data_IF_737775292621
#
_entry.id   IF_737775292621
#
_cell.length_a   1.000
_cell.length_b   1.000
_cell.length_c   1.000
_cell.angle_alpha   90.00
_cell.angle_beta   90.00
_cell.angle_gamma   90.00
#
_symmetry.space_group_name_H-M   'P 1'
#
loop_
_entity.id
_entity.type
_entity.pdbx_description
1 polymer ?
#
# COMPACT_ATOMS: atom_id res chain seq x y z
N UNK A 1 -29.63 7.18 18.33
CA UNK A 1 -28.68 7.44 17.86
C UNK A 1 -28.18 7.47 16.53
N UNK A 2 -28.32 8.23 15.59
CA UNK A 2 -28.55 7.55 13.89
C UNK A 2 -27.87 8.76 13.31
N UNK A 3 -26.91 9.34 13.74
CA UNK A 3 -25.66 10.39 12.99
C UNK A 3 -24.55 9.48 13.20
N UNK A 4 -23.86 8.31 13.41
CA UNK A 4 -22.49 8.01 13.59
C UNK A 4 -21.89 7.44 12.41
N UNK A 5 -23.25 7.12 11.40
CA UNK A 5 -22.59 6.17 10.15
C UNK A 5 -22.04 6.90 9.12
N UNK A 6 -21.95 8.28 8.80
CA UNK A 6 -21.16 8.97 7.96
C UNK A 6 -20.21 9.58 8.26
N UNK A 7 -19.44 9.45 9.39
CA UNK A 7 -17.79 9.84 9.99
C UNK A 7 -16.97 8.78 9.62
N UNK A 8 -17.45 7.73 9.48
CA UNK A 8 -16.34 6.40 9.04
C UNK A 8 -15.18 7.52 7.91
N UNK A 9 -14.12 7.76 8.51
CA UNK A 9 -13.42 7.76 7.67
C UNK A 9 -12.90 7.49 6.39
N UNK A 10 -12.95 7.70 5.47
CA UNK A 10 -13.42 6.87 4.06
C UNK A 10 -12.13 6.12 3.18
N UNK A 11 -11.44 5.55 4.17
CA UNK A 11 -10.58 4.25 3.64
C UNK A 11 -9.36 5.24 3.04
N UNK A 12 -8.51 5.65 3.15
CA UNK A 12 -8.09 7.08 1.94
C UNK A 12 -6.57 6.21 2.09
N UNK A 13 -6.28 5.46 3.65
CA UNK A 13 -4.77 5.09 4.04
C UNK A 13 -4.29 4.21 2.98
N UNK A 14 -5.42 3.14 2.60
CA UNK A 14 -4.80 1.69 2.20
C UNK A 14 -4.95 2.20 0.81
N UNK A 15 -5.00 3.43 -0.16
CA UNK A 15 -4.75 3.69 -1.34
C UNK A 15 -3.22 4.26 -1.14
N UNK A 16 -3.09 5.41 -0.49
CA UNK A 16 -2.05 5.93 0.45
C UNK A 16 -0.47 4.78 0.12
N UNK A 17 -0.68 3.44 0.97
CA UNK A 17 0.39 2.17 0.56
C UNK A 17 0.02 1.65 -0.81
N UNK A 18 -0.53 2.11 -1.62
CA UNK A 18 -0.68 0.93 -2.76
C UNK A 18 0.00 1.89 -3.57
N UNK A 19 -0.22 2.88 -3.53
CA UNK A 19 0.69 4.41 -4.43
C UNK A 19 1.82 4.18 -3.70
N UNK A 20 2.55 4.25 -2.17
CA UNK A 20 3.36 4.12 -2.19
C UNK A 20 4.68 2.82 -2.37
N UNK A 21 4.03 1.19 -2.37
CA UNK A 21 4.66 0.10 -2.90
C UNK A 21 4.95 0.62 -4.14
N UNK A 22 4.14 0.94 -5.24
CA UNK A 22 4.04 1.40 -6.58
C UNK A 22 5.47 2.65 -6.76
N UNK A 23 5.70 3.48 -6.07
CA UNK A 23 6.57 4.12 -6.40
C UNK A 23 7.82 3.81 -5.91
N UNK A 24 7.73 3.31 -4.73
CA UNK A 24 8.76 1.59 -4.63
C UNK A 24 9.36 1.32 -5.64
N UNK A 25 8.67 0.47 -6.50
CA UNK A 25 8.97 0.00 -7.44
C UNK A 25 9.72 0.56 -8.97
N UNK A 26 9.18 1.68 -8.80
CA UNK A 26 10.00 2.65 -10.12
C UNK A 26 11.29 3.29 -9.48
N UNK A 27 11.55 3.78 -8.28
CA UNK A 27 12.63 4.66 -7.19
C UNK A 27 13.80 3.21 -7.16
N UNK A 28 13.28 1.94 -7.18
CA UNK A 28 14.22 0.75 -6.66
C UNK A 28 15.21 0.62 -7.83
N UNK A 29 15.05 0.54 -9.08
CA UNK A 29 16.23 0.17 -10.04
C UNK A 29 16.67 1.46 -10.39
N UNK A 30 16.24 3.41 -10.00
CA UNK A 30 16.55 4.11 -10.50
C UNK A 30 17.74 4.61 -9.15
N UNK A 31 17.29 4.62 -8.48
CA UNK A 31 17.80 5.24 -7.15
C UNK A 31 19.13 4.11 -6.37
N UNK A 32 19.19 3.20 -6.73
CA UNK A 32 20.16 1.47 -6.19
C UNK A 32 20.79 1.00 -7.07
N UNK A 33 21.00 1.78 -8.55
CA UNK A 33 21.70 0.60 -9.31
C UNK A 33 23.38 0.32 -8.70
N UNK A 34 23.66 1.26 -7.68
CA UNK A 34 25.27 0.92 -7.24
C UNK A 34 24.94 -0.02 -6.57
N UNK A 35 24.20 -0.47 -5.30
CA UNK A 35 23.59 -1.32 -4.50
C UNK A 35 22.31 -2.18 -4.45
N UNK A 36 22.60 -2.97 -5.49
CA UNK A 36 21.13 -4.43 -5.66
C UNK A 36 21.04 -4.72 -4.16
N UNK A 37 21.40 -4.95 -3.38
CA UNK A 37 20.76 -5.15 -1.84
C UNK A 37 19.42 -4.02 -1.44
N UNK A 38 19.78 -3.13 -1.30
CA UNK A 38 18.82 -1.76 -1.15
C UNK A 38 17.79 -1.80 -2.01
N UNK A 39 18.02 -1.96 -3.68
CA UNK A 39 17.27 -2.16 -4.62
C UNK A 39 16.69 -3.03 -4.11
N UNK A 40 16.58 -4.66 -4.16
CA UNK A 40 16.00 -5.47 -3.66
C UNK A 40 14.93 -5.05 -2.10
N UNK A 41 15.70 -5.04 -1.21
CA UNK A 41 15.11 -4.41 -0.26
C UNK A 41 13.74 -3.38 -0.68
N UNK A 42 13.83 -2.35 -0.76
CA UNK A 42 13.21 -1.50 -1.50
C UNK A 42 11.49 -2.11 -2.42
N UNK A 43 12.20 -3.04 -3.17
CA UNK A 43 10.99 -3.90 -3.85
C UNK A 43 10.64 -4.49 -2.86
N UNK A 44 10.92 -5.60 -1.99
CA UNK A 44 10.44 -6.10 -1.65
C UNK A 44 9.37 -5.69 -0.25
N UNK A 45 9.75 -4.49 0.24
CA UNK A 45 9.52 -3.79 1.24
C UNK A 45 8.12 -3.02 0.24
N UNK A 46 8.06 -2.55 -0.90
CA UNK A 46 6.84 -1.92 -1.89
C UNK A 46 5.88 -3.10 -2.01
N UNK A 47 6.15 -4.58 -2.65
CA UNK A 47 5.10 -5.38 -2.66
C UNK A 47 4.51 -5.85 -1.40
N UNK A 48 5.35 -6.18 0.04
CA UNK A 48 4.74 -5.84 0.95
C UNK A 48 3.24 -4.96 1.49
N UNK A 49 3.97 -3.62 1.30
CA UNK A 49 2.97 -2.54 1.79
C UNK A 49 2.22 -2.32 0.90
N UNK A 50 2.36 -2.49 -0.71
CA UNK A 50 1.57 -2.33 -1.71
C UNK A 50 0.46 -3.53 -1.66
N UNK A 51 0.86 -4.82 -1.06
CA UNK A 51 0.02 -5.91 -0.88
C UNK A 51 -0.88 -5.50 0.15
N UNK A 52 -0.18 -4.97 1.22
CA UNK A 52 -1.35 -4.83 2.33
C UNK A 52 -2.34 -3.56 1.92
N UNK A 53 -1.64 -2.45 1.23
CA UNK A 53 -2.53 -1.47 0.63
C UNK A 53 -3.69 -2.37 0.07
N UNK A 54 -3.63 -3.25 -1.19
CA UNK A 54 -4.64 -3.57 -1.90
C UNK A 54 -5.53 -4.49 -1.43
N UNK A 55 -4.95 -5.07 -0.53
CA UNK A 55 -5.92 -6.25 0.82
C UNK A 55 -6.82 -5.61 1.61
N UNK A 56 -6.22 -4.50 2.16
CA UNK A 56 -6.97 -3.61 2.47
C UNK A 56 -8.42 -2.98 2.15
N UNK A 57 -7.87 -2.03 1.04
CA UNK A 57 -8.90 -1.73 -0.15
C UNK A 57 -9.89 -2.31 -0.36
N UNK A 58 -9.65 -3.73 -1.26
CA UNK A 58 -10.36 -4.85 -2.46
C UNK A 58 -10.57 -5.74 -1.69
N UNK A 59 -10.00 -6.50 -0.59
CA UNK A 59 -10.54 -8.01 -0.16
C UNK A 59 -10.93 -7.93 1.42
N UNK A 60 -10.12 -6.80 2.22
CA UNK A 60 -10.64 -7.33 3.18
C UNK A 60 -12.53 -6.82 3.55
N UNK A 61 -13.08 -5.94 2.62
CA UNK A 61 -13.97 -5.35 3.03
C UNK A 61 -15.15 -6.34 2.09
N UNK A 62 -14.64 -7.20 1.56
CA UNK A 62 -15.51 -8.31 0.62
C UNK A 62 -15.77 -9.68 1.95
N UNK A 63 -14.78 -9.90 2.02
CA UNK A 63 -14.34 -11.08 3.48
C UNK A 63 -15.61 -10.83 4.55
N UNK A 64 -15.86 -9.60 5.28
CA UNK A 64 -16.65 -9.45 6.33
C UNK A 64 -17.67 -9.08 6.13
N UNK A 65 -18.37 -9.41 5.28
CA UNK A 65 -19.87 -8.53 4.54
C UNK A 65 -19.93 -10.03 3.72
#
# INVERSE_FOLDING_TARGET
MVHNEHNKPKRSGSLLLIIFGAILFMIAPTQYQNSPELGILAIVSGFILGGIGFYLKYVKGRIIR
#
